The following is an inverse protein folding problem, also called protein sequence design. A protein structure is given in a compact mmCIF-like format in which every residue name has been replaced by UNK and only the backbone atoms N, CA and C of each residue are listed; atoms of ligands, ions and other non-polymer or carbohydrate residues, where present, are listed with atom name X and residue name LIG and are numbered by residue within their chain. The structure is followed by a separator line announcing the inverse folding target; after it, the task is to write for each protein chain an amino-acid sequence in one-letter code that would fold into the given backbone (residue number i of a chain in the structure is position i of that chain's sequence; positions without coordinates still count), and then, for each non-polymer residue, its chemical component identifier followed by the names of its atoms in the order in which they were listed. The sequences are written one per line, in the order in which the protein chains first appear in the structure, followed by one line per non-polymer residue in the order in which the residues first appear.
data_IF_411648537574
#
_entry.id   IF_411648537574
#
_cell.length_a   1.000
_cell.length_b   1.000
_cell.length_c   1.000
_cell.angle_alpha   90.00
_cell.angle_beta   90.00
_cell.angle_gamma   90.00
#
_symmetry.space_group_name_H-M   'P 1'
#
loop_
_entity.id
_entity.type
_entity.pdbx_description
1 polymer ?
#
# COMPACT_ATOMS: atom_id res chain seq x y z
N UNK A 1 2.29 14.95 14.21
CA UNK A 1 1.14 14.50 12.92
C UNK A 1 0.45 15.58 12.57
N UNK A 2 0.55 16.36 11.51
CA UNK A 2 0.04 17.58 10.31
C UNK A 2 -1.39 16.87 10.14
N UNK A 3 -1.81 15.88 9.24
CA UNK A 3 -2.69 15.89 8.94
C UNK A 3 -2.95 14.21 8.89
N UNK A 4 -4.42 13.40 9.41
CA UNK A 4 -4.84 12.21 9.37
C UNK A 4 -6.33 12.03 8.75
N UNK A 5 -6.44 10.83 8.02
CA UNK A 5 -7.69 10.62 7.06
C UNK A 5 -7.93 9.35 7.47
N UNK A 6 -8.99 8.86 7.48
CA UNK A 6 -9.35 7.67 7.50
C UNK A 6 -10.95 7.41 7.15
N UNK A 7 -10.88 7.13 5.89
CA UNK A 7 -12.63 7.23 5.50
C UNK A 7 -12.70 5.53 4.95
N UNK A 8 -13.98 5.32 5.44
CA UNK A 8 -13.94 3.73 5.41
C UNK A 8 -15.50 3.00 4.47
N UNK A 9 -15.74 3.15 3.25
CA UNK A 9 -16.30 3.03 2.54
C UNK A 9 -17.37 1.50 2.79
N UNK A 10 -19.36 1.93 2.75
CA UNK A 10 -20.19 1.01 3.28
C UNK A 10 -20.18 -0.37 2.49
N UNK A 11 -18.90 -0.30 1.16
CA UNK A 11 -18.72 -1.65 0.41
C UNK A 11 -18.01 -2.53 1.41
N UNK A 12 -16.81 -1.85 2.25
CA UNK A 12 -15.71 -2.31 2.94
C UNK A 12 -14.53 -2.01 2.20
N UNK A 13 -14.31 -1.15 1.33
CA UNK A 13 -13.18 -0.17 0.36
C UNK A 13 -12.94 0.76 1.95
N UNK A 14 -11.66 0.85 1.87
CA UNK A 14 -11.30 2.33 2.66
C UNK A 14 -10.35 2.93 2.03
N UNK A 15 -9.95 3.98 2.85
CA UNK A 15 -9.00 5.44 2.49
C UNK A 15 -8.22 5.45 3.77
N UNK A 16 -6.69 5.78 4.03
CA UNK A 16 -6.22 6.19 5.30
C UNK A 16 -5.36 6.55 4.29
N UNK A 17 -4.54 7.60 5.16
CA UNK A 17 -3.61 8.69 5.07
C UNK A 17 -2.88 9.04 5.95
N UNK A 18 -1.61 9.30 6.11
CA UNK A 18 -1.64 10.56 6.94
C UNK A 18 -0.12 11.56 6.44
N UNK A 19 -0.12 12.24 7.59
CA UNK A 19 1.22 13.21 7.32
C UNK A 19 2.25 13.33 8.56
N UNK A 20 3.26 13.11 8.35
CA UNK A 20 3.86 14.19 10.00
C UNK A 20 4.55 15.25 9.62
N UNK A 21 4.96 15.91 10.82
CA UNK A 21 5.74 16.88 10.70
C UNK A 21 7.19 17.02 10.48
N UNK A 22 7.38 15.98 10.28
CA UNK A 22 9.21 16.03 9.92
C UNK A 22 8.92 15.12 8.39
N UNK A 23 7.67 15.26 7.21
CA UNK A 23 7.95 15.36 6.35
C UNK A 23 7.79 13.96 5.67
N UNK A 24 7.28 12.84 7.21
CA UNK A 24 6.67 11.51 6.11
C UNK A 24 5.44 11.63 5.90
N UNK A 25 5.38 11.46 5.01
CA UNK A 25 3.58 11.12 3.85
C UNK A 25 3.56 9.39 4.06
N UNK A 26 2.22 9.48 4.19
CA UNK A 26 1.64 8.30 3.79
C UNK A 26 0.31 7.92 3.88
N UNK A 27 -0.49 7.13 1.85
CA UNK A 27 -1.78 6.78 1.90
C UNK A 27 -0.95 5.53 1.44
N UNK A 28 -2.63 5.29 1.68
CA UNK A 28 -3.40 3.54 0.99
C UNK A 28 -4.98 3.52 1.38
N UNK A 29 -5.06 3.10 0.21
CA UNK A 29 -6.62 2.59 -0.36
C UNK A 29 -6.74 1.20 -0.42
N UNK A 30 -7.64 0.37 1.10
CA UNK A 30 -8.10 -1.01 0.48
C UNK A 30 -8.97 -1.15 0.01
N UNK A 31 -9.10 -2.31 -1.09
CA UNK A 31 -10.24 -2.02 -2.02
C UNK A 31 -10.73 -3.78 -2.14
N UNK A 32 -12.16 -4.78 -1.76
CA UNK A 32 -12.41 -5.16 -2.18
C UNK A 32 -12.60 -5.70 -3.69
N UNK A 33 -12.07 -6.85 -3.91
CA UNK A 33 -11.92 -7.25 -5.13
C UNK A 33 -12.55 -8.42 -5.24
N UNK A 34 -12.95 -8.94 -6.41
CA UNK A 34 -13.70 -10.65 -6.39
C UNK A 34 -12.45 -10.97 -7.36
N UNK A 35 -11.91 -12.11 -6.65
CA UNK A 35 -10.71 -13.03 -7.10
C UNK A 35 -11.23 -14.49 -7.06
N UNK A 36 -10.87 -15.15 -8.45
CA UNK A 36 -10.81 -16.78 -8.59
C UNK A 36 -10.11 -17.38 -7.68
N UNK A 37 -10.50 -18.05 -7.13
CA UNK A 37 -9.41 -19.35 -5.95
C UNK A 37 -8.80 -19.74 -6.93
N UNK A 38 -8.30 -21.16 -6.69
CA UNK A 38 -7.48 -22.46 -7.72
C UNK A 38 -8.35 -22.89 -7.90
N UNK A 39 -9.83 -23.12 -7.35
CA UNK A 39 -11.07 -23.98 -8.08
C UNK A 39 -11.52 -23.02 -9.12
N UNK A 40 -11.52 -21.72 -9.81
CA UNK A 40 -12.38 -21.20 -10.03
C UNK A 40 -13.71 -20.55 -9.60
N UNK A 41 -13.65 -20.32 -8.15
CA UNK A 41 -14.15 -20.26 -6.93
C UNK A 41 -14.41 -18.40 -6.70
N UNK A 42 -15.02 -17.97 -7.54
CA UNK A 42 -15.22 -16.20 -6.86
C UNK A 42 -14.92 -16.55 -5.47
N UNK A 43 -13.93 -15.53 -4.33
CA UNK A 43 -13.84 -15.40 -3.83
C UNK A 43 -13.68 -13.89 -3.19
N UNK A 44 -14.22 -12.96 -2.28
CA UNK A 44 -13.93 -11.81 -1.91
C UNK A 44 -12.12 -11.84 -1.08
N UNK A 45 -11.51 -10.67 -1.94
CA UNK A 45 -9.57 -10.65 -1.60
C UNK A 45 -9.76 -8.95 -1.14
N UNK A 46 -8.96 -8.93 -0.43
CA UNK A 46 -8.91 -7.54 0.03
C UNK A 46 -7.62 -6.51 -0.52
N UNK A 47 -7.53 -6.43 -1.62
CA UNK A 47 -6.76 -5.80 -2.51
C UNK A 47 -5.71 -4.27 -1.79
N UNK A 48 -4.94 -3.70 -0.78
CA UNK A 48 -4.60 -2.80 -0.43
C UNK A 48 -3.27 -1.99 -1.71
N UNK A 49 -2.90 -0.86 -1.55
CA UNK A 49 -2.61 0.12 -2.66
C UNK A 49 -2.28 1.09 -1.72
N UNK A 50 -0.92 1.20 -1.65
CA UNK A 50 -0.44 2.71 -1.04
C UNK A 50 0.88 2.41 -1.53
N UNK A 51 1.22 3.91 -0.47
CA UNK A 51 2.48 4.73 -1.03
C UNK A 51 3.07 5.68 0.73
N UNK A 52 3.75 5.36 0.74
CA UNK A 52 4.67 5.85 1.86
C UNK A 52 6.08 6.82 1.20
N UNK A 53 5.91 7.92 1.70
CA UNK A 53 7.35 8.85 1.83
C UNK A 53 7.80 9.25 2.86
N UNK A 54 9.27 8.92 2.82
CA UNK A 54 9.87 9.23 4.44
C UNK A 54 11.45 10.03 3.25
N UNK A 55 11.58 11.05 4.76
CA UNK A 55 13.48 11.76 4.24
C UNK A 55 13.92 10.25 4.92
N UNK A 56 15.14 10.29 3.83
CA UNK A 56 16.07 9.55 4.57
C UNK A 56 17.44 10.20 4.82
N UNK A 57 18.41 9.38 5.71
CA UNK A 57 19.97 10.11 6.92
C UNK A 57 20.58 11.19 5.91
N UNK A 58 20.35 10.98 4.21
CA UNK A 58 20.60 11.87 3.42
C UNK A 58 20.20 13.12 3.01
N UNK A 59 18.92 13.05 3.97
CA UNK A 59 18.21 14.27 3.28
C UNK A 59 17.24 14.11 2.07
N UNK A 60 17.44 12.58 1.30
CA UNK A 60 16.72 12.48 0.01
C UNK A 60 15.29 12.14 0.15
N UNK A 61 14.38 12.49 -0.17
CA UNK A 61 12.87 12.24 -0.18
C UNK A 61 12.76 10.75 -1.08
N UNK A 62 12.51 9.89 -0.09
CA UNK A 62 12.19 8.72 -0.58
C UNK A 62 10.52 8.02 -0.75
N UNK A 63 10.61 7.67 -1.71
CA UNK A 63 8.96 7.00 -2.11
C UNK A 63 8.60 5.76 -2.57
N UNK A 64 8.33 4.77 -1.38
CA UNK A 64 7.86 3.73 -1.76
C UNK A 64 6.35 3.38 -1.83
N UNK A 65 6.12 2.76 -3.41
CA UNK A 65 4.60 1.80 -3.80
C UNK A 65 4.65 1.18 -2.62
N UNK A 66 3.30 0.30 -3.08
CA UNK A 66 3.30 -0.98 -1.83
C UNK A 66 2.02 -1.41 -2.73
N UNK A 67 2.03 -3.06 -2.67
CA UNK A 67 0.32 -3.38 -3.04
C UNK A 67 0.35 -4.39 -2.26
N UNK A 68 -1.11 -4.91 -1.86
CA UNK A 68 -1.06 -6.24 -0.84
C UNK A 68 -1.77 -7.24 -1.83
N UNK A 69 -2.21 -8.12 -1.99
CA UNK A 69 -3.25 -9.12 -2.61
C UNK A 69 -2.59 -10.44 -2.45
N UNK A 70 -3.93 -11.65 -2.83
CA UNK A 70 -3.45 -12.51 -2.62
C UNK A 70 -2.65 -13.38 -2.72
N UNK A 71 -1.64 -12.89 -3.69
CA UNK A 71 -0.37 -13.71 -3.20
C UNK A 71 0.77 -12.83 -2.66
N UNK A 72 0.77 -12.11 -1.59
CA UNK A 72 0.78 -11.31 -0.32
C UNK A 72 1.29 -9.85 -0.98
N UNK A 73 2.72 -9.66 -0.17
CA UNK A 73 2.64 -8.01 -0.09
C UNK A 73 3.94 -7.84 -1.01
N UNK A 74 3.94 -6.70 -1.85
CA UNK A 74 4.50 -6.72 -2.78
C UNK A 74 5.17 -4.94 -2.39
N UNK A 75 5.92 -4.40 -2.55
CA UNK A 75 6.46 -3.53 -2.20
C UNK A 75 7.52 -2.62 -3.64
N UNK A 76 7.82 -1.22 -3.99
CA UNK A 76 8.48 -1.44 -4.43
C UNK A 76 9.02 0.28 -4.78
N UNK A 77 10.31 0.17 -4.46
CA UNK A 77 11.05 1.89 -4.44
C UNK A 77 12.44 1.91 -4.47
N UNK A 78 12.98 3.49 -4.40
CA UNK A 78 14.47 3.27 -4.79
C UNK A 78 15.44 2.48 -3.97
N UNK A 79 14.89 2.89 -2.12
CA UNK A 79 15.13 2.04 -1.49
C UNK A 79 14.75 0.23 -1.19
N UNK A 80 14.05 -0.20 -2.04
CA UNK A 80 13.51 -1.49 -1.57
C UNK A 80 14.44 -2.63 -2.45
N UNK A 81 15.22 -3.03 -1.96
CA UNK A 81 16.04 -4.02 -2.70
C UNK A 81 14.85 -5.06 -3.39
N UNK A 82 15.13 -4.70 -4.85
CA UNK A 82 14.15 -5.74 -5.74
C UNK A 82 14.59 -7.29 -5.61
N UNK A 83 13.70 -8.01 -4.63
CA UNK A 83 14.07 -9.42 -4.57
C UNK A 83 14.43 -9.88 -5.74
N UNK A 84 14.84 -11.20 -6.32
CA UNK A 84 15.29 -11.67 -7.41
C UNK A 84 14.08 -11.75 -7.99
N UNK A 85 13.60 -11.11 -9.30
CA UNK A 85 12.81 -11.12 -10.56
C UNK A 85 12.67 -12.83 -10.53
N UNK A 86 11.53 -13.25 -10.03
CA UNK A 86 11.60 -14.91 -10.06
C UNK A 86 11.02 -15.47 -11.50
N UNK A 87 12.53 -15.66 -12.12
CA UNK A 87 12.22 -15.47 -13.60
C UNK A 87 11.96 -17.38 -13.91
#
# INVERSE_FOLDING_TARGET
MVRSEFNQEPDGAYNFGFETENGINRQENGQLKEALDEENKPHTVVVVRGSYTYTDKDGKVETVNYFADETGFHAEGDSIPKGPARR
#
